data_IF_976859402719
#
_entry.id   IF_976859402719
#
_cell.length_a   1.000
_cell.length_b   1.000
_cell.length_c   1.000
_cell.angle_alpha   90.00
_cell.angle_beta   90.00
_cell.angle_gamma   90.00
#
_symmetry.space_group_name_H-M   'P 1'
#
loop_
_entity.id
_entity.type
_entity.pdbx_description
1 polymer ?
#
# COMPACT_ATOMS: atom_id res chain seq x y z
N UNK A 1 -14.22 -17.19 -14.03
CA UNK A 1 -14.37 -16.79 -12.34
C UNK A 1 -13.44 -15.76 -11.79
N UNK A 2 -13.79 -14.62 -11.50
CA UNK A 2 -12.23 -14.21 -10.73
C UNK A 2 -11.77 -15.01 -9.72
N UNK A 3 -10.70 -15.61 -8.78
CA UNK A 3 -10.53 -15.74 -8.05
C UNK A 3 -10.35 -15.09 -6.82
N UNK A 4 -10.43 -15.52 -5.77
CA UNK A 4 -10.11 -15.41 -4.40
C UNK A 4 -9.30 -14.87 -4.09
N UNK A 5 -8.55 -13.79 -3.09
CA UNK A 5 -7.36 -13.33 -2.43
C UNK A 5 -7.83 -12.59 -1.18
N UNK A 6 -6.46 -12.55 -0.25
CA UNK A 6 -6.82 -11.54 1.03
C UNK A 6 -5.28 -10.24 0.63
N UNK A 7 -5.24 -9.61 1.32
CA UNK A 7 -4.47 -8.60 1.51
C UNK A 7 -4.94 -7.48 3.03
N UNK A 8 -3.98 -6.44 2.86
CA UNK A 8 -4.20 -5.44 4.08
C UNK A 8 -4.04 -4.25 3.68
N UNK A 9 -4.88 -3.55 4.17
CA UNK A 9 -5.13 -2.16 3.72
C UNK A 9 -4.07 -1.63 5.42
N UNK A 10 -2.90 -0.90 5.29
CA UNK A 10 -2.40 -0.15 6.14
C UNK A 10 -2.78 1.52 5.88
N UNK A 11 -3.13 2.22 6.73
CA UNK A 11 -3.75 3.31 6.98
C UNK A 11 -2.65 4.25 8.04
N UNK A 12 -1.46 5.15 7.26
CA UNK A 12 -0.72 5.37 7.68
C UNK A 12 -0.62 6.77 9.08
N UNK A 13 -1.63 7.59 7.94
CA UNK A 13 -2.24 8.54 8.31
C UNK A 13 -3.45 8.92 7.45
N UNK A 14 -4.55 9.56 8.76
CA UNK A 14 -5.83 9.95 8.37
C UNK A 14 -5.86 11.29 9.24
N UNK A 15 -6.29 12.37 9.14
CA UNK A 15 -7.43 12.88 9.33
C UNK A 15 -8.47 12.39 9.91
N UNK A 16 -8.42 12.79 11.44
CA UNK A 16 -9.68 12.13 12.62
C UNK A 16 -11.61 12.23 11.60
N UNK A 17 -11.13 13.38 10.94
CA UNK A 17 -12.50 13.56 10.11
C UNK A 17 -12.69 12.63 8.92
N UNK A 18 -11.84 12.26 8.35
CA UNK A 18 -11.57 11.14 7.15
C UNK A 18 -11.92 9.99 7.38
N UNK A 19 -11.39 9.13 8.74
CA UNK A 19 -11.72 7.85 8.58
C UNK A 19 -12.98 7.66 8.68
N UNK A 20 -14.12 7.74 8.68
CA UNK A 20 -15.31 7.21 8.32
C UNK A 20 -15.49 7.08 6.57
N UNK A 21 -14.91 8.53 5.78
CA UNK A 21 -15.09 8.67 4.73
C UNK A 21 -13.98 7.56 3.82
N UNK A 22 -12.30 7.11 4.61
CA UNK A 22 -12.11 5.65 4.32
C UNK A 22 -12.77 4.57 4.49
N UNK A 23 -13.13 4.46 5.46
CA UNK A 23 -13.88 3.36 5.46
C UNK A 23 -15.02 3.05 4.70
N UNK A 24 -15.87 3.88 4.35
CA UNK A 24 -16.79 3.48 3.17
C UNK A 24 -16.19 3.59 2.10
N UNK A 25 -15.15 4.35 1.44
CA UNK A 25 -14.54 4.01 -0.24
C UNK A 25 -14.27 2.43 0.14
N UNK A 26 -13.59 2.27 1.13
CA UNK A 26 -12.91 0.83 1.25
C UNK A 26 -13.66 -0.16 1.10
N UNK A 27 -15.13 0.07 2.13
CA UNK A 27 -15.98 -0.67 1.86
C UNK A 27 -16.82 -0.65 0.51
N UNK A 28 -16.98 0.45 -0.20
CA UNK A 28 -17.50 0.33 -1.43
C UNK A 28 -16.30 -0.92 -1.96
N UNK A 29 -15.42 -0.16 -2.59
CA UNK A 29 -14.60 -1.46 -2.94
C UNK A 29 -14.44 -2.74 -3.04
N UNK A 30 -14.78 -3.37 -1.79
CA UNK A 30 -15.20 -4.79 -1.35
C UNK A 30 -16.16 -4.89 -1.45
N UNK A 31 -17.27 -4.46 -1.90
CA UNK A 31 -18.64 -4.56 -1.85
C UNK A 31 -19.06 -5.28 -0.65
N UNK A 32 -18.75 -4.21 0.22
CA UNK A 32 -19.41 -4.89 1.96
C UNK A 32 -18.80 -3.88 2.73
N UNK A 33 -20.03 -3.42 4.05
CA UNK A 33 -19.55 -2.56 4.64
C UNK A 33 -18.20 -3.02 5.74
N UNK A 34 -17.05 -2.28 5.92
CA UNK A 34 -16.33 -2.64 6.89
C UNK A 34 -15.87 -1.22 8.06
N UNK A 35 -15.64 -1.42 9.29
CA UNK A 35 -14.98 -0.81 10.59
C UNK A 35 -13.68 -1.17 10.53
N UNK A 36 -13.11 0.42 10.93
CA UNK A 36 -11.62 0.17 11.50
C UNK A 36 -11.39 0.49 12.72
N UNK A 37 -10.28 -0.48 13.20
CA UNK A 37 -9.74 -0.14 14.68
C UNK A 37 -9.09 1.27 14.68
N UNK A 38 -9.35 2.10 14.27
CA UNK A 38 -8.51 3.29 14.29
C UNK A 38 -7.93 3.92 15.64
N UNK A 39 -6.43 4.18 15.94
CA UNK A 39 -5.55 4.06 16.56
C UNK A 39 -4.65 5.41 16.00
N UNK A 40 -4.16 6.04 17.19
CA UNK A 40 -3.43 7.65 17.31
C UNK A 40 -2.09 7.24 16.21
N UNK A 41 -1.63 7.39 15.63
CA UNK A 41 -0.30 7.94 14.90
C UNK A 41 0.83 8.46 15.35
N UNK A 42 1.62 7.83 16.42
CA UNK A 42 2.86 8.82 17.14
C UNK A 42 3.80 9.51 16.09
N UNK A 43 3.88 9.34 14.94
CA UNK A 43 4.63 9.87 13.99
C UNK A 43 4.36 11.15 13.72
N UNK A 44 2.67 11.40 13.50
CA UNK A 44 2.06 12.84 13.45
C UNK A 44 0.79 13.03 14.23
N UNK A 45 1.10 13.65 15.04
CA UNK A 45 0.07 14.67 15.93
C UNK A 45 -1.36 14.64 15.31
N UNK A 46 -2.33 14.06 15.81
CA UNK A 46 -3.70 14.13 15.49
C UNK A 46 -4.57 13.42 14.38
N UNK A 47 -3.10 12.71 13.98
CA UNK A 47 -3.74 11.71 12.88
C UNK A 47 -3.41 10.54 13.45
N UNK A 48 -4.38 9.54 12.70
CA UNK A 48 -5.06 8.26 12.74
C UNK A 48 -4.57 7.28 12.05
N UNK A 49 -4.06 5.97 12.52
CA UNK A 49 -3.82 5.05 11.45
C UNK A 49 -4.39 3.49 11.33
N UNK A 50 -4.73 2.98 10.68
CA UNK A 50 -5.11 1.46 11.26
C UNK A 50 -4.54 0.48 10.10
N UNK A 51 -4.94 -0.85 10.71
CA UNK A 51 -4.18 -2.01 9.96
C UNK A 51 -5.72 -2.79 9.55
N UNK A 52 -6.26 -3.43 8.24
CA UNK A 52 -7.39 -3.64 7.97
C UNK A 52 -6.80 -5.19 7.40
N UNK A 53 -7.38 -6.22 7.72
CA UNK A 53 -6.94 -7.45 6.73
C UNK A 53 -8.48 -7.67 5.95
N UNK A 54 -8.21 -7.70 4.54
CA UNK A 54 -9.13 -8.06 3.41
C UNK A 54 -9.54 -9.34 2.87
N UNK A 55 -10.57 -9.81 2.34
CA UNK A 55 -10.77 -10.99 1.47
C UNK A 55 -11.41 -10.28 0.68
N UNK A 56 -11.63 -10.57 -0.76
CA UNK A 56 -12.13 -10.40 -1.52
C UNK A 56 -11.67 -10.88 -3.20
N UNK A 57 -12.32 -10.44 -4.37
CA UNK A 57 -12.12 -11.06 -5.68
C UNK A 57 -10.26 -10.50 -6.25
N UNK A 58 -9.85 -11.49 -6.69
CA UNK A 58 -8.39 -10.29 -7.33
C UNK A 58 -9.01 -9.41 -7.91
N UNK A 59 -7.87 -8.34 -8.17
CA UNK A 59 -7.70 -7.24 -8.38
C UNK A 59 -8.58 -5.96 -7.18
N UNK A 60 -9.45 -6.66 -5.74
CA UNK A 60 -9.40 -5.46 -5.24
C UNK A 60 -8.53 -4.61 -4.07
N UNK A 61 -7.88 -4.88 -3.76
CA UNK A 61 -6.23 -4.38 -3.59
C UNK A 61 -6.26 -2.92 -4.45
N UNK A 62 -5.90 -3.02 -6.01
CA UNK A 62 -6.26 -2.09 -6.85
C UNK A 62 -7.63 -1.21 -6.60
N UNK A 63 -8.56 -1.95 -6.34
CA UNK A 63 -9.77 -1.14 -6.37
C UNK A 63 -10.36 -0.86 -5.48
N UNK A 64 -9.72 -1.23 -4.25
CA UNK A 64 -9.33 -0.13 -2.75
C UNK A 64 -8.89 0.98 -2.82
N UNK A 65 -7.30 1.16 -3.53
CA UNK A 65 -5.96 1.78 -3.63
C UNK A 65 -6.61 2.76 -4.78
N UNK A 66 -8.27 2.46 -5.29
CA UNK A 66 -8.20 3.69 -6.64
C UNK A 66 -9.24 4.33 -5.94
N UNK A 67 -9.85 3.45 -5.07
CA UNK A 67 -11.23 4.42 -4.26
C UNK A 67 -10.51 5.34 -3.45
N UNK A 68 -9.41 5.01 -2.92
CA UNK A 68 -8.80 6.16 -1.78
C UNK A 68 -7.76 7.24 -2.45
N UNK A 69 -7.67 7.12 -3.15
CA UNK A 69 -7.35 8.44 -4.33
C UNK A 69 -7.47 9.69 -3.53
N UNK A 70 -7.05 11.07 -3.79
CA UNK A 70 -7.43 11.89 -3.74
C UNK A 70 -7.59 12.56 -3.01
N UNK A 71 -7.21 12.15 -2.06
CA UNK A 71 -7.64 12.83 -0.20
C UNK A 71 -6.36 13.70 0.08
N UNK A 72 -6.54 14.68 0.62
CA UNK A 72 -5.26 15.72 1.12
C UNK A 72 -4.98 14.79 2.41
N UNK A 73 -3.38 14.58 2.77
CA UNK A 73 -3.07 14.24 3.62
C UNK A 73 -3.33 12.75 4.56
N UNK A 74 -3.85 12.13 2.83
CA UNK A 74 -3.83 10.55 3.59
C UNK A 74 -2.72 9.84 2.94
N UNK A 75 -2.34 8.60 3.80
CA UNK A 75 -1.33 8.05 3.60
C UNK A 75 -1.69 6.78 3.50
N UNK A 76 -1.89 5.58 2.78
CA UNK A 76 -1.96 4.34 2.73
C UNK A 76 -0.99 3.19 2.15
N UNK A 77 -0.71 1.82 2.27
CA UNK A 77 -0.60 0.93 1.26
C UNK A 77 -1.73 -0.21 1.57
N UNK A 78 -2.00 -0.55 0.49
CA UNK A 78 -2.83 -1.94 0.33
C UNK A 78 -1.78 -3.03 -0.52
N UNK A 79 -1.88 -3.95 0.02
CA UNK A 79 -1.03 -5.57 -0.34
C UNK A 79 -2.33 -6.28 -1.08
N UNK A 80 -2.38 -6.93 -2.22
CA UNK A 80 -3.08 -8.33 -2.65
C UNK A 80 -1.94 -9.44 -2.60
N UNK A 81 -2.49 -10.59 -2.08
CA UNK A 81 -2.15 -11.72 -1.56
C UNK A 81 -1.93 -12.64 -3.19
N UNK A 82 -0.72 -13.12 -3.96
CA UNK A 82 -0.56 -13.79 -4.92
C UNK A 82 -1.34 -14.91 -5.09
N UNK A 83 -2.23 -15.28 -6.44
CA UNK A 83 -3.11 -16.56 -6.34
C UNK A 83 -2.26 -17.66 -7.34
N UNK A 84 -2.98 -18.73 -7.15
CA UNK A 84 -2.26 -19.77 -8.29
C UNK A 84 -2.43 -19.53 -9.33
N UNK A 85 -3.02 -18.41 -9.84
CA UNK A 85 -3.41 -17.57 -11.20
C UNK A 85 -3.20 -15.94 -11.72
N UNK A 86 -2.81 -15.47 -10.53
CA UNK A 86 -2.42 -13.84 -10.37
C UNK A 86 -1.31 -14.06 -9.62
N UNK A 87 -0.51 -12.97 -10.21
CA UNK A 87 0.22 -12.25 -8.98
C UNK A 87 -0.36 -11.31 -8.16
N UNK A 88 0.79 -11.45 -7.11
CA UNK A 88 0.73 -10.50 -5.92
C UNK A 88 0.77 -8.48 -6.36
N UNK A 89 0.44 -7.61 -5.03
CA UNK A 89 0.61 -6.66 -5.81
C UNK A 89 0.60 -5.84 -4.12
N UNK A 90 1.55 -4.65 -4.68
CA UNK A 90 2.07 -3.35 -3.81
C UNK A 90 1.76 -2.11 -3.74
N UNK A 91 0.46 -1.64 -3.35
CA UNK A 91 0.09 0.07 -4.05
C UNK A 91 0.38 0.65 -2.45
N UNK A 92 1.19 1.93 -2.80
CA UNK A 92 1.24 2.73 -1.76
C UNK A 92 0.70 4.67 -2.12
N UNK A 93 0.48 5.32 -1.28
CA UNK A 93 -0.10 6.09 -1.45
C UNK A 93 0.65 7.56 -0.99
N UNK A 94 0.85 8.33 -1.17
CA UNK A 94 1.30 9.64 -0.37
C UNK A 94 0.66 10.56 -1.31
N UNK A 95 0.29 12.02 -0.58
CA UNK A 95 -0.57 13.03 -0.81
C UNK A 95 0.20 13.48 -2.19
N UNK A 96 1.91 13.52 -1.69
CA UNK A 96 2.27 14.85 -3.11
C UNK A 96 2.43 13.23 -4.09
N UNK A 97 2.41 12.74 -3.95
CA UNK A 97 3.32 11.99 -5.40
C UNK A 97 2.49 11.04 -5.62
N UNK A 98 1.08 10.76 -5.25
CA UNK A 98 -0.03 9.73 -5.75
C UNK A 98 -0.17 8.44 -5.70
N UNK A 99 -0.35 7.10 -6.35
CA UNK A 99 -0.11 6.12 -6.35
C UNK A 99 1.22 5.25 -6.88
N UNK A 100 1.71 4.97 -5.75
CA UNK A 100 2.80 3.92 -7.14
C UNK A 100 2.69 2.42 -6.86
N UNK A 101 2.42 1.59 -7.71
CA UNK A 101 2.47 0.22 -7.82
C UNK A 101 3.55 -0.35 -7.98
N UNK A 102 4.16 -1.80 -7.47
CA UNK A 102 4.63 -2.63 -7.90
C UNK A 102 3.97 -4.12 -7.68
N UNK A 103 4.04 -5.50 -8.33
CA UNK A 103 4.06 -7.08 -8.20
C UNK A 103 5.18 -7.12 -7.19
N UNK A 104 4.52 -8.15 -6.67
CA UNK A 104 5.07 -8.76 -5.39
C UNK A 104 5.45 -10.71 -5.44
N UNK A 105 6.46 -10.63 -5.09
CA UNK A 105 6.89 -12.38 -5.46
C UNK A 105 5.46 -13.38 -4.24
N UNK A 106 5.53 -14.42 -3.94
CA UNK A 106 5.24 -15.14 -3.35
C UNK A 106 5.05 -15.34 -1.90
N UNK A 107 6.53 -14.66 -1.37
CA UNK A 107 7.03 -14.08 -0.13
C UNK A 107 6.87 -12.52 -0.26
N UNK A 108 6.05 -11.93 -0.86
CA UNK A 108 5.86 -9.88 -0.47
C UNK A 108 7.28 -9.60 -0.77
N UNK A 109 7.56 -9.77 -1.72
CA UNK A 109 9.58 -8.88 -2.53
C UNK A 109 8.77 -8.13 -3.19
N UNK A 110 8.76 -6.56 -3.26
CA UNK A 110 8.89 -6.24 -4.54
C UNK A 110 9.61 -6.78 -5.68
N UNK A 111 8.72 -6.57 -7.34
CA UNK A 111 9.35 -7.28 -8.50
C UNK A 111 9.85 -6.28 -9.38
N UNK A 112 10.51 -5.90 -9.57
CA UNK A 112 10.94 -4.82 -10.46
C UNK A 112 11.37 -5.78 -11.79
N UNK A 113 11.01 -5.35 -13.25
CA UNK A 113 10.84 -5.83 -14.79
C UNK A 113 11.92 -6.30 -14.88
N UNK A 114 12.17 -7.25 -15.77
CA UNK A 114 13.26 -6.90 -16.90
C UNK A 114 13.29 -5.84 -17.77
N UNK A 115 12.62 -5.58 -18.32
CA UNK A 115 12.17 -4.12 -19.13
C UNK A 115 12.08 -2.90 -17.88
N UNK A 116 12.20 -2.76 -17.18
CA UNK A 116 11.99 -1.80 -16.69
C UNK A 116 13.67 -1.39 -15.80
N UNK A 117 14.35 -2.41 -15.33
CA UNK A 117 15.93 -2.43 -15.70
C UNK A 117 16.44 -2.22 -16.92
N UNK A 118 16.85 -2.74 -18.09
CA UNK A 118 16.79 -2.25 -19.37
C UNK A 118 16.41 -0.97 -19.59
N UNK A 119 15.23 -0.25 -19.50
CA UNK A 119 14.88 0.78 -19.42
C UNK A 119 16.11 1.99 -19.09
N UNK A 120 16.55 1.64 -17.46
CA UNK A 120 17.17 2.45 -16.37
C UNK A 120 18.05 2.50 -17.10
N UNK A 121 19.26 0.92 -17.24
CA UNK A 121 20.74 1.33 -18.05
C UNK A 121 20.61 1.84 -19.84
N UNK A 122 19.29 2.17 -20.66
CA UNK A 122 19.53 2.79 -21.43
C UNK A 122 19.18 3.91 -21.71
N UNK A 123 18.56 4.84 -20.42
CA UNK A 123 18.75 5.80 -20.43
C UNK A 123 19.41 6.90 -19.70
N UNK A 124 20.26 5.78 -19.08
CA UNK A 124 21.73 6.36 -18.21
C UNK A 124 22.71 6.03 -19.25
N UNK A 125 22.99 5.29 -19.84
CA UNK A 125 24.33 5.04 -20.65
C UNK A 125 25.27 5.07 -19.91
N UNK A 126 26.43 5.55 -19.97
CA UNK A 126 27.19 5.20 -19.21
C UNK A 126 27.33 6.46 -17.29
N UNK A 127 26.18 7.04 -17.16
CA UNK A 127 26.62 7.31 -16.56
C UNK A 127 25.81 7.42 -15.15
N UNK A 128 26.49 7.34 -14.27
CA UNK A 128 26.17 6.01 -12.96
C UNK A 128 25.00 6.68 -12.47
N UNK A 129 25.25 8.30 -11.82
CA UNK A 129 24.19 8.94 -11.18
C UNK A 129 23.17 9.24 -11.84
N UNK A 130 22.89 9.18 -12.93
CA UNK A 130 21.51 8.49 -14.09
C UNK A 130 20.60 7.26 -13.60
N UNK A 131 21.50 6.44 -13.51
CA UNK A 131 21.58 5.36 -13.26
C UNK A 131 20.65 4.79 -11.77
N UNK A 132 21.31 5.38 -10.87
CA UNK A 132 21.19 5.38 -9.61
C UNK A 132 19.61 6.02 -9.63
N UNK A 133 19.14 7.26 -10.16
CA UNK A 133 17.93 8.01 -10.49
C UNK A 133 17.25 6.94 -10.79
N UNK A 134 17.54 6.34 -12.26
CA UNK A 134 15.95 5.43 -12.40
C UNK A 134 15.79 4.04 -12.16
N UNK A 135 16.74 3.50 -11.31
CA UNK A 135 16.31 2.59 -10.45
C UNK A 135 15.99 3.01 -8.73
N UNK A 136 15.65 4.22 -8.29
CA UNK A 136 15.42 4.83 -7.52
C UNK A 136 13.90 5.10 -7.50
N UNK A 137 13.30 5.10 -8.68
CA UNK A 137 12.41 5.60 -9.08
C UNK A 137 11.35 3.98 -9.34
N UNK A 138 12.33 3.03 -9.95
CA UNK A 138 11.92 1.74 -10.67
C UNK A 138 11.58 0.98 -8.76
N UNK A 139 12.34 1.43 -8.05
CA UNK A 139 11.40 0.69 -6.57
C UNK A 139 10.99 1.45 -5.50
N UNK A 140 10.65 2.91 -6.25
CA UNK A 140 9.44 3.63 -5.67
C UNK A 140 9.85 4.47 -4.30
N UNK A 141 11.11 4.61 -4.14
CA UNK A 141 11.71 4.81 -3.32
C UNK A 141 11.19 6.71 -2.74
N UNK A 142 10.88 7.41 -3.20
CA UNK A 142 10.35 8.30 -2.79
C UNK A 142 8.84 8.15 -2.13
N UNK A 143 7.80 7.24 -2.57
CA UNK A 143 6.82 7.04 -1.54
C UNK A 143 7.66 6.42 -0.06
N UNK A 144 8.72 5.24 -0.29
CA UNK A 144 9.13 4.30 1.23
C UNK A 144 9.96 5.40 2.13
N UNK A 145 10.60 6.67 1.34
CA UNK A 145 11.06 7.92 2.19
C UNK A 145 10.49 8.40 2.92
N UNK A 146 8.77 8.60 2.35
CA UNK A 146 7.42 9.56 2.86
C UNK A 146 6.69 8.66 4.13
N UNK A 147 6.52 7.25 4.06
CA UNK A 147 6.02 6.18 4.61
C UNK A 147 6.77 5.76 5.69
N UNK A 148 8.12 5.31 5.78
CA UNK A 148 8.72 4.57 6.79
C UNK A 148 8.56 5.53 8.22
N UNK A 149 8.64 6.75 8.05
CA UNK A 149 8.35 7.07 9.52
C UNK A 149 7.28 6.86 10.40
N UNK A 150 6.47 6.83 9.46
CA UNK A 150 5.06 6.27 9.48
C UNK A 150 4.80 4.36 10.37
N UNK A 151 5.36 3.73 9.59
CA UNK A 151 5.77 2.22 9.63
C UNK A 151 6.22 2.44 11.11
N UNK A 152 7.45 3.00 10.86
CA UNK A 152 8.39 2.50 12.35
C UNK A 152 7.74 2.85 13.55
N UNK A 153 6.83 4.36 13.54
CA UNK A 153 6.38 4.55 14.87
C UNK A 153 5.11 3.44 14.62
N UNK A 154 4.64 2.89 13.79
CA UNK A 154 3.29 1.72 14.42
C UNK A 154 4.06 0.79 14.81
N UNK A 155 5.68 0.28 14.73
CA UNK A 155 5.70 -1.37 15.33
C UNK A 155 6.13 -1.17 16.79
N UNK A 156 5.43 0.11 17.47
CA UNK A 156 5.52 -0.16 18.62
C UNK A 156 4.38 -0.19 19.71
N UNK A 157 3.11 -0.74 19.20
CA UNK A 157 2.34 -0.88 19.57
C UNK A 157 1.66 -2.49 19.40
N UNK A 158 1.24 -2.74 20.74
CA UNK A 158 0.73 -4.11 20.62
C UNK A 158 -0.11 -4.58 19.48
N UNK A 159 0.59 -5.71 18.63
CA UNK A 159 -0.32 -6.60 17.56
C UNK A 159 -1.51 -7.47 18.57
N UNK A 160 -2.71 -6.66 17.63
CA UNK A 160 -4.16 -7.75 18.03
C UNK A 160 -3.86 -8.83 17.27
N UNK A 161 -3.62 -10.06 18.23
CA UNK A 161 -3.54 -11.05 17.24
C UNK A 161 -4.76 -11.46 16.79
N UNK A 162 -5.82 -11.47 15.89
CA UNK A 162 -7.15 -12.30 15.65
C UNK A 162 -6.67 -13.91 15.95
N UNK A 163 -7.16 -14.36 16.88
CA UNK A 163 -7.37 -16.11 16.91
C UNK A 163 -8.69 -16.31 16.43
N UNK A 164 -7.89 -17.09 15.55
CA UNK A 164 -9.01 -17.97 14.66
C UNK A 164 -10.08 -18.68 15.48
N UNK A 165 -10.94 -18.55 16.17
CA UNK A 165 -11.88 -19.95 17.05
C UNK A 165 -12.44 -20.50 15.76
N UNK A 166 -11.89 -21.92 15.54
CA UNK A 166 -12.59 -22.74 14.62
C UNK A 166 -12.49 -24.21 14.93
#
# INVERSE_FOLDING_TARGET
MNGTTTGVLYVHSSPRALCPHVEWAAGRAMNRAVNFSWLDQPAQDGARRTEFTWTGAVGAGAAIASALRGWEHLRYEVTEEPTTESDGGRWMHTPDLGVFYAQTDVTGNMVIPEDRVRYAMEVAGSNALELHRELRLALGQAWDDELEPFRHAAEGNPVVWLHRVG
#
